data_IF_049503669910
#
_entry.id   IF_049503669910
#
_cell.length_a   1.000
_cell.length_b   1.000
_cell.length_c   1.000
_cell.angle_alpha   90.00
_cell.angle_beta   90.00
_cell.angle_gamma   90.00
#
_symmetry.space_group_name_H-M   'P 1'
#
loop_
_entity.id
_entity.type
_entity.pdbx_description
1 polymer ?
#
# COMPACT_ATOMS: atom_id res chain seq x y z
N UNK A 1 -14.40 -27.21 4.33
CA UNK A 1 -13.70 -25.92 4.68
C UNK A 1 -14.84 -25.76 5.93
N UNK A 2 -14.11 -25.07 6.76
CA UNK A 2 -15.06 -24.35 7.86
C UNK A 2 -15.50 -22.99 7.97
N UNK A 3 -16.56 -22.71 7.45
CA UNK A 3 -16.93 -21.28 7.72
C UNK A 3 -17.39 -21.12 8.89
N UNK A 4 -16.67 -20.67 10.16
CA UNK A 4 -16.84 -20.22 11.19
C UNK A 4 -16.63 -18.93 11.22
N UNK A 5 -17.79 -18.06 11.44
CA UNK A 5 -17.94 -16.66 11.91
C UNK A 5 -15.99 -15.70 12.53
N UNK A 6 -15.96 -15.35 11.38
CA UNK A 6 -14.78 -14.47 11.46
C UNK A 6 -15.00 -12.98 12.25
N UNK A 7 -15.16 -13.82 13.38
CA UNK A 7 -16.13 -12.50 14.27
C UNK A 7 -14.46 -12.23 15.32
N UNK A 8 -14.36 -10.68 14.64
CA UNK A 8 -12.55 -9.86 15.37
C UNK A 8 -13.56 -9.62 16.89
N UNK A 9 -13.57 -10.51 17.72
CA UNK A 9 -14.80 -9.98 18.72
C UNK A 9 -13.45 -9.46 19.77
N UNK A 10 -12.17 -8.98 19.54
CA UNK A 10 -11.32 -8.23 20.14
C UNK A 10 -10.21 -7.44 19.05
N UNK A 11 -10.49 -6.73 18.72
CA UNK A 11 -10.25 -5.51 17.29
C UNK A 11 -8.68 -5.42 17.38
N UNK A 12 -8.45 -5.28 18.96
CA UNK A 12 -7.33 -4.47 19.76
C UNK A 12 -6.23 -5.05 19.79
N UNK A 13 -6.42 -6.37 19.69
CA UNK A 13 -5.67 -7.46 19.65
C UNK A 13 -4.62 -7.84 18.92
N UNK A 14 -5.27 -7.32 17.83
CA UNK A 14 -4.29 -7.94 15.87
C UNK A 14 -2.73 -7.58 16.01
N UNK A 15 -2.47 -6.35 16.94
CA UNK A 15 -0.93 -6.08 16.90
C UNK A 15 -0.16 -6.73 17.70
N UNK A 16 -0.96 -7.71 18.33
CA UNK A 16 -0.03 -8.70 19.23
C UNK A 16 0.28 -9.91 18.31
N UNK A 17 -0.43 -9.97 17.32
CA UNK A 17 0.04 -10.99 16.65
C UNK A 17 1.38 -11.57 15.69
N UNK A 18 1.42 -10.04 15.42
CA UNK A 18 3.19 -9.85 14.91
C UNK A 18 4.20 -9.97 15.56
N UNK A 19 5.30 -11.00 15.31
CA UNK A 19 6.55 -10.66 16.39
C UNK A 19 7.05 -9.56 15.91
N UNK A 20 7.26 -8.90 14.53
CA UNK A 20 7.88 -7.86 14.17
C UNK A 20 7.40 -6.82 13.80
N UNK A 21 8.15 -5.71 13.94
CA UNK A 21 7.64 -4.35 13.24
C UNK A 21 8.82 -3.38 12.99
N UNK A 22 9.70 -4.36 12.07
CA UNK A 22 10.77 -3.65 12.04
C UNK A 22 10.37 -3.33 10.15
N UNK A 23 10.73 -1.98 9.84
CA UNK A 23 11.28 -1.72 8.55
C UNK A 23 11.92 -1.73 7.46
N UNK A 24 11.90 -2.51 6.35
CA UNK A 24 12.99 -3.12 5.62
C UNK A 24 12.98 -2.13 4.18
N UNK A 25 14.44 -2.17 4.18
CA UNK A 25 14.90 -1.01 3.28
C UNK A 25 15.54 -1.92 2.28
N UNK A 26 14.64 -1.80 0.45
CA UNK A 26 14.50 -2.64 -0.63
C UNK A 26 15.41 -1.58 -1.54
N UNK A 27 16.37 -1.80 -2.41
CA UNK A 27 17.13 -1.90 -3.75
C UNK A 27 16.67 -2.95 -4.83
N UNK A 28 15.38 -2.05 -5.48
CA UNK A 28 14.76 -2.82 -6.54
C UNK A 28 15.52 -2.52 -8.13
N UNK A 29 15.94 -3.12 -8.69
CA UNK A 29 16.60 -2.81 -10.38
C UNK A 29 15.98 -4.03 -10.85
N UNK A 30 15.42 -3.37 -12.34
CA UNK A 30 14.90 -3.72 -13.04
C UNK A 30 15.62 -4.06 -14.21
N UNK A 31 16.03 -4.52 -15.12
CA UNK A 31 17.28 -5.00 -16.49
C UNK A 31 16.29 -5.38 -17.00
N UNK A 32 17.03 -5.14 -18.74
CA UNK A 32 16.26 -5.61 -19.92
C UNK A 32 15.26 -4.58 -19.93
N UNK A 33 15.33 -3.08 -19.34
CA UNK A 33 14.29 -1.98 -20.43
C UNK A 33 14.88 -1.28 -21.23
N UNK A 34 14.10 -1.39 -22.48
CA UNK A 34 14.07 -0.90 -23.76
C UNK A 34 13.78 0.69 -23.92
N UNK A 35 12.91 1.63 -22.86
CA UNK A 35 12.73 2.67 -23.02
C UNK A 35 13.49 3.79 -21.99
N UNK A 36 13.68 5.18 -22.76
CA UNK A 36 14.60 5.99 -22.05
C UNK A 36 14.23 6.65 -20.88
N UNK A 37 12.57 6.77 -20.58
CA UNK A 37 11.89 6.50 -19.32
C UNK A 37 11.14 5.88 -19.15
N UNK A 38 10.81 5.76 -17.90
CA UNK A 38 9.42 5.15 -16.87
C UNK A 38 9.27 6.00 -15.97
N UNK A 39 7.85 5.56 -15.93
CA UNK A 39 7.02 6.39 -14.30
C UNK A 39 6.61 4.80 -13.75
N UNK A 40 6.73 4.99 -12.20
CA UNK A 40 7.00 4.11 -11.02
C UNK A 40 5.97 4.81 -10.52
N UNK A 41 4.22 3.98 -10.46
CA UNK A 41 3.22 4.09 -9.65
C UNK A 41 3.32 3.44 -8.41
N UNK A 42 3.58 3.83 -7.17
CA UNK A 42 3.29 2.86 -6.30
C UNK A 42 2.22 3.35 -5.40
N UNK A 43 1.34 2.50 -5.62
CA UNK A 43 0.18 1.92 -4.58
C UNK A 43 0.26 1.24 -3.10
N UNK A 44 0.18 1.48 -2.12
CA UNK A 44 0.72 1.22 -0.53
C UNK A 44 -0.74 1.15 0.30
N UNK A 45 -0.88 0.09 1.30
CA UNK A 45 -1.42 -0.56 2.45
C UNK A 45 -0.80 -0.69 3.05
N UNK A 46 -1.11 0.12 4.84
CA UNK A 46 -0.40 -0.28 5.96
C UNK A 46 -1.09 -0.11 6.99
N UNK A 47 -0.50 -0.55 8.34
CA UNK A 47 -1.31 0.08 9.77
C UNK A 47 -1.75 1.14 9.59
N UNK A 48 -0.79 2.24 9.08
CA UNK A 48 -1.15 3.64 9.15
C UNK A 48 -1.65 4.40 8.10
N UNK A 49 -2.02 3.50 7.01
CA UNK A 49 -2.60 4.33 6.11
C UNK A 49 -3.15 2.68 5.10
N UNK A 50 -4.58 3.27 4.51
CA UNK A 50 -5.80 2.91 3.48
C UNK A 50 -5.70 1.41 4.04
N UNK A 51 -6.25 1.30 5.75
CA UNK A 51 -6.62 0.01 5.75
C UNK A 51 -7.37 0.44 7.20
N UNK A 52 -8.77 -0.43 6.68
CA UNK A 52 -10.29 -0.05 7.60
C UNK A 52 -10.18 -0.33 8.88
N UNK A 53 -9.52 -1.49 9.23
CA UNK A 53 -9.14 -1.48 10.85
C UNK A 53 -8.51 -0.86 11.66
N UNK A 54 -7.57 0.41 10.78
CA UNK A 54 -6.74 1.46 11.95
C UNK A 54 -7.73 2.50 11.68
N UNK A 55 -8.88 2.73 10.16
CA UNK A 55 -9.88 3.51 10.61
C UNK A 55 -11.45 3.61 11.42
N UNK A 56 -11.16 2.15 11.60
CA UNK A 56 -11.88 1.65 12.20
C UNK A 56 -11.92 1.71 13.59
N UNK A 57 -10.64 1.47 14.67
CA UNK A 57 -9.84 1.72 15.61
C UNK A 57 -10.32 3.51 16.12
N UNK A 58 -10.17 4.15 14.89
CA UNK A 58 -9.94 5.80 15.33
C UNK A 58 -12.32 6.00 15.58
N UNK A 59 -12.70 5.31 15.08
CA UNK A 59 -13.90 4.87 15.99
C UNK A 59 -14.27 4.26 16.72
N UNK A 60 -12.99 3.78 17.81
CA UNK A 60 -13.36 2.62 18.88
C UNK A 60 -13.94 1.50 18.82
N UNK A 61 -13.71 0.96 17.10
CA UNK A 61 -14.42 0.14 16.56
C UNK A 61 -15.97 -0.44 17.30
N UNK A 62 -16.80 1.15 17.13
CA UNK A 62 -18.07 1.12 17.62
C UNK A 62 -18.75 0.35 16.29
N UNK A 63 -19.92 -0.38 16.55
CA UNK A 63 -20.35 -1.31 15.59
C UNK A 63 -22.00 -0.86 15.50
N UNK A 64 -22.15 0.47 15.84
CA UNK A 64 -23.19 1.46 15.71
C UNK A 64 -23.25 2.36 14.83
N UNK A 65 -22.11 2.55 13.61
CA UNK A 65 -21.54 3.42 12.68
C UNK A 65 -22.81 3.58 11.98
N UNK A 66 -23.16 5.43 11.97
CA UNK A 66 -23.95 5.71 10.96
C UNK A 66 -23.71 6.01 9.23
N UNK A 67 -24.18 6.13 8.51
CA UNK A 67 -24.07 6.18 6.98
C UNK A 67 -23.12 7.14 6.81
N UNK A 68 -22.96 8.28 7.24
CA UNK A 68 -21.77 9.26 6.99
C UNK A 68 -20.48 8.95 7.39
N UNK A 69 -20.32 8.01 8.94
CA UNK A 69 -19.29 7.32 9.52
C UNK A 69 -18.52 5.99 8.18
N UNK A 70 -19.60 5.43 7.87
CA UNK A 70 -19.49 4.29 6.66
C UNK A 70 -18.36 4.93 5.72
N UNK A 71 -19.57 6.39 5.34
CA UNK A 71 -18.88 6.53 4.28
C UNK A 71 -17.39 7.75 4.05
N UNK A 72 -17.33 7.72 5.24
CA UNK A 72 -15.90 8.63 5.57
C UNK A 72 -14.99 7.46 5.71
N UNK A 73 -15.47 6.05 6.21
CA UNK A 73 -14.25 4.96 6.37
C UNK A 73 -13.94 4.39 5.39
N UNK A 74 -14.89 4.54 4.51
CA UNK A 74 -14.67 4.00 3.07
C UNK A 74 -13.73 4.37 1.93
N UNK A 75 -13.69 5.99 2.40
CA UNK A 75 -13.21 6.61 1.47
C UNK A 75 -11.85 6.95 2.08
N UNK A 76 -11.58 6.88 3.76
CA UNK A 76 -10.40 6.68 4.02
C UNK A 76 -9.47 5.79 3.65
N UNK A 77 -10.18 4.84 3.31
CA UNK A 77 -9.68 3.15 3.23
C UNK A 77 -8.77 3.14 2.07
N UNK A 78 -8.48 4.01 1.21
CA UNK A 78 -7.82 4.45 -0.55
C UNK A 78 -6.73 3.96 0.27
N UNK A 79 -5.81 2.95 -0.50
CA UNK A 79 -4.41 3.03 -0.93
C UNK A 79 -3.67 4.45 -1.25
N UNK A 80 -2.80 4.48 -0.19
CA UNK A 80 -1.88 5.86 -0.60
C UNK A 80 -0.78 5.83 -2.02
N UNK A 81 -1.31 6.51 -2.97
CA UNK A 81 -0.39 7.00 -4.13
C UNK A 81 0.42 7.60 -4.08
N UNK A 82 1.39 7.19 -5.02
CA UNK A 82 2.70 8.08 -5.05
C UNK A 82 3.52 7.78 -6.72
N UNK A 83 4.06 8.97 -7.10
CA UNK A 83 4.71 8.61 -8.38
C UNK A 83 6.02 9.11 -8.50
N UNK A 84 7.14 8.70 -9.21
CA UNK A 84 8.65 9.13 -9.42
C UNK A 84 8.69 8.45 -11.11
N UNK A 85 8.89 9.66 -11.31
CA UNK A 85 10.18 9.05 -13.01
C UNK A 85 11.50 9.09 -13.02
N UNK A 86 11.62 7.56 -13.85
CA UNK A 86 13.37 7.12 -13.88
C UNK A 86 13.94 7.22 -14.97
N UNK A 87 14.95 7.73 -15.48
CA UNK A 87 15.55 7.27 -16.66
C UNK A 87 15.98 5.98 -16.70
N UNK A 88 16.19 5.48 -17.90
CA UNK A 88 16.88 3.78 -17.86
C UNK A 88 18.03 4.95 -18.22
N UNK A 89 19.21 3.59 -17.79
CA UNK A 89 20.98 3.77 -17.39
C UNK A 89 21.02 2.31 -17.72
N UNK A 90 21.91 2.23 -19.03
CA UNK A 90 22.67 1.10 -19.22
C UNK A 90 21.58 -0.40 -19.06
N UNK A 91 20.24 0.48 -19.71
CA UNK A 91 18.82 -0.94 -20.02
C UNK A 91 18.34 -1.09 -18.92
N UNK A 92 18.80 -0.65 -18.07
CA UNK A 92 18.20 -0.60 -16.37
C UNK A 92 17.88 0.44 -15.40
N UNK A 93 16.74 -0.20 -14.79
CA UNK A 93 16.08 1.64 -13.50
C UNK A 93 16.50 0.98 -12.56
N UNK A 94 16.98 2.03 -11.46
CA UNK A 94 16.65 1.68 -10.07
C UNK A 94 16.07 2.68 -9.33
N UNK A 95 15.56 2.23 -8.24
CA UNK A 95 14.81 3.06 -7.24
C UNK A 95 15.02 2.18 -5.97
N UNK A 96 14.87 2.80 -4.51
CA UNK A 96 15.19 2.43 -3.40
C UNK A 96 13.90 2.72 -2.80
N UNK A 97 13.29 1.66 -2.00
CA UNK A 97 11.83 1.64 -1.33
C UNK A 97 12.19 0.85 -0.04
N UNK A 98 11.82 2.23 1.40
CA UNK A 98 11.21 1.70 2.79
C UNK A 98 9.92 1.17 3.03
N UNK A 99 9.94 -0.05 3.02
CA UNK A 99 8.59 -1.00 3.63
C UNK A 99 8.71 -0.75 4.81
N UNK A 100 7.79 -0.31 5.53
CA UNK A 100 7.14 -0.49 7.03
C UNK A 100 6.92 -1.53 6.78
N UNK A 101 6.36 -1.77 8.63
CA UNK A 101 6.01 -3.10 9.05
C UNK A 101 4.72 -3.14 8.60
N UNK A 102 4.40 -4.92 8.08
CA UNK A 102 3.05 -5.36 7.47
C UNK A 102 2.41 -3.93 6.87
N UNK A 103 3.51 -3.25 5.62
CA UNK A 103 3.32 -2.42 4.28
C UNK A 103 2.91 -3.76 3.33
N UNK A 104 1.98 -3.44 2.68
CA UNK A 104 1.85 -3.91 1.08
C UNK A 104 2.15 -2.79 -0.14
N UNK A 105 3.32 -2.73 -0.69
CA UNK A 105 3.18 -2.05 -1.95
C UNK A 105 3.28 -2.78 -3.57
N UNK A 106 2.48 -2.12 -4.34
CA UNK A 106 1.93 -2.75 -5.71
C UNK A 106 2.87 -1.53 -6.29
N UNK A 107 3.91 -2.32 -6.79
CA UNK A 107 4.46 -0.76 -8.21
C UNK A 107 4.04 -1.56 -9.13
N UNK A 108 3.58 -0.19 -10.31
CA UNK A 108 3.12 -0.22 -11.76
C UNK A 108 3.79 0.64 -12.48
N UNK A 109 4.87 0.02 -13.44
CA UNK A 109 6.09 0.88 -13.38
C UNK A 109 5.44 0.12 -15.60
N UNK A 110 5.71 1.86 -16.10
CA UNK A 110 5.58 1.91 -17.49
C UNK A 110 6.13 2.65 -17.91
N UNK A 111 6.78 2.84 -19.77
CA UNK A 111 7.12 3.67 -20.18
C UNK A 111 6.72 5.17 -20.87
N UNK A 112 7.16 5.62 -20.74
CA UNK A 112 6.20 7.06 -20.83
C UNK A 112 6.74 7.30 -22.23
N UNK A 113 5.43 7.07 -23.41
CA UNK A 113 5.06 7.28 -24.56
C UNK A 113 4.54 8.75 -24.82
N UNK A 114 5.44 9.40 -25.81
CA UNK A 114 5.41 10.55 -26.06
C UNK A 114 4.30 10.51 -27.06
N UNK A 115 3.05 11.25 -26.48
CA UNK A 115 1.93 10.86 -27.99
C UNK A 115 2.46 12.04 -28.90
N UNK A 116 2.90 10.76 -29.81
CA UNK A 116 2.79 11.77 -31.42
C UNK A 116 1.40 12.29 -31.61
N UNK A 117 1.90 13.71 -31.60
CA UNK A 117 0.78 14.43 -32.29
C UNK A 117 0.44 14.54 -33.82
#
# INVERSE_FOLDING_TARGET
YYTGDEDINKPEKIDDLFKDNDSIELDIVLTGVEAEKYVIKKRSVSPETGNLLSEWKNFQYDRNLDSKDIKYIRRACYPRMSMEHKAAKDNRIEFHVKLKAHEIILFHIYDVRVKSR
#
